data_IF_435028488702
#
_entry.id   IF_435028488702
#
_cell.length_a   1.000
_cell.length_b   1.000
_cell.length_c   1.000
_cell.angle_alpha   90.00
_cell.angle_beta   90.00
_cell.angle_gamma   90.00
#
_symmetry.space_group_name_H-M   'P 1'
#
loop_
_entity.id
_entity.type
_entity.pdbx_description
1 polymer ?
#
# COMPACT_ATOMS: atom_id res chain seq x y z
N UNK A 1 -28.58 13.91 -16.33
CA UNK A 1 -27.66 13.17 -15.16
C UNK A 1 -26.26 12.51 -15.58
N UNK A 2 -26.20 12.01 -16.73
CA UNK A 2 -25.34 11.18 -17.55
C UNK A 2 -24.22 11.84 -17.62
N UNK A 3 -25.02 12.90 -18.46
CA UNK A 3 -23.90 14.63 -19.15
C UNK A 3 -22.84 15.52 -17.88
N UNK A 4 -24.15 15.14 -16.78
CA UNK A 4 -23.02 16.24 -15.98
C UNK A 4 -22.15 15.13 -15.38
N UNK A 5 -22.51 13.67 -15.22
CA UNK A 5 -21.35 12.81 -14.61
C UNK A 5 -20.22 12.69 -16.01
N UNK A 6 -20.40 12.87 -16.85
CA UNK A 6 -19.43 13.01 -18.14
C UNK A 6 -18.37 14.44 -18.78
N UNK A 7 -19.24 15.94 -18.04
CA UNK A 7 -18.78 16.95 -18.16
C UNK A 7 -17.36 17.36 -17.57
N UNK A 8 -17.06 16.81 -16.38
CA UNK A 8 -15.78 16.72 -16.22
C UNK A 8 -15.24 15.50 -16.27
N UNK A 9 -13.36 15.71 -16.89
CA UNK A 9 -12.19 15.21 -16.95
C UNK A 9 -12.01 13.89 -16.03
N UNK A 10 -12.19 14.21 -14.72
CA UNK A 10 -12.16 13.28 -13.66
C UNK A 10 -13.50 11.79 -13.54
N UNK A 11 -14.44 12.20 -13.44
CA UNK A 11 -15.51 11.98 -14.10
C UNK A 11 -15.65 11.11 -15.10
N UNK A 12 -14.88 11.47 -16.30
CA UNK A 12 -15.04 10.18 -17.16
C UNK A 12 -13.61 9.51 -17.11
N UNK A 13 -12.64 9.75 -15.99
CA UNK A 13 -11.55 8.94 -16.04
C UNK A 13 -11.94 7.51 -14.83
N UNK A 14 -12.87 8.18 -13.61
CA UNK A 14 -13.70 7.55 -12.88
C UNK A 14 -14.54 6.16 -13.21
N UNK A 15 -14.89 6.77 -14.55
CA UNK A 15 -16.21 5.72 -15.07
C UNK A 15 -15.50 4.82 -15.98
N UNK A 16 -14.77 4.99 -16.57
CA UNK A 16 -13.97 4.41 -17.44
C UNK A 16 -12.91 3.37 -16.70
N UNK A 17 -12.36 3.47 -15.62
CA UNK A 17 -11.54 3.14 -14.38
C UNK A 17 -13.01 1.64 -13.79
N UNK A 18 -13.87 2.30 -13.68
CA UNK A 18 -14.59 1.35 -12.78
C UNK A 18 -15.36 0.51 -14.38
N UNK A 19 -15.19 0.49 -15.15
CA UNK A 19 -16.00 0.00 -16.44
C UNK A 19 -14.69 -1.30 -16.38
N UNK A 20 -13.42 -1.09 -16.57
CA UNK A 20 -12.22 -1.71 -16.46
C UNK A 20 -12.08 -2.69 -15.64
N UNK A 21 -12.48 -2.04 -13.95
CA UNK A 21 -12.01 -2.64 -13.05
C UNK A 21 -13.44 -3.62 -12.96
N UNK A 22 -14.07 -3.28 -13.11
CA UNK A 22 -15.93 -4.45 -13.29
C UNK A 22 -15.20 -5.54 -13.95
N UNK A 23 -14.74 -5.16 -15.39
CA UNK A 23 -14.67 -6.55 -16.43
C UNK A 23 -13.29 -7.02 -16.07
N UNK A 24 -12.59 -6.61 -15.17
CA UNK A 24 -11.12 -7.70 -14.79
C UNK A 24 -12.08 -8.10 -13.75
N UNK A 25 -12.74 -8.14 -13.05
CA UNK A 25 -13.29 -8.42 -11.89
C UNK A 25 -14.55 -9.71 -12.25
N UNK A 26 -14.90 -9.83 -13.58
CA UNK A 26 -15.58 -10.76 -14.43
C UNK A 26 -14.73 -12.15 -15.15
N UNK A 27 -13.60 -11.17 -15.65
CA UNK A 27 -12.44 -12.23 -16.45
C UNK A 27 -11.68 -12.91 -15.25
N UNK A 28 -12.16 -12.54 -13.90
CA UNK A 28 -11.03 -12.97 -12.70
C UNK A 28 -12.30 -14.76 -13.06
N UNK A 29 -13.23 -14.47 -12.70
CA UNK A 29 -13.97 -16.14 -12.91
C UNK A 29 -14.51 -16.59 -14.19
N UNK A 30 -15.04 -15.84 -15.12
CA UNK A 30 -15.67 -16.18 -16.24
C UNK A 30 -14.71 -16.11 -17.62
N UNK A 31 -13.74 -16.33 -17.73
CA UNK A 31 -12.88 -16.08 -19.02
C UNK A 31 -13.01 -15.29 -19.69
N UNK A 32 -13.22 -13.97 -19.71
CA UNK A 32 -13.60 -13.18 -20.52
C UNK A 32 -11.93 -12.48 -20.41
N UNK A 33 -10.78 -13.00 -20.72
CA UNK A 33 -9.26 -12.23 -20.51
C UNK A 33 -8.65 -11.45 -21.57
N UNK A 34 -9.57 -11.70 -23.24
CA UNK A 34 -9.29 -10.55 -24.22
C UNK A 34 -9.98 -9.39 -23.96
N UNK A 35 -11.28 -9.41 -23.25
CA UNK A 35 -11.82 -8.24 -23.20
C UNK A 35 -11.61 -7.24 -22.22
N UNK A 36 -10.91 -8.09 -21.01
CA UNK A 36 -9.40 -7.59 -19.71
C UNK A 36 -8.82 -6.47 -20.33
N UNK A 37 -7.83 -7.56 -21.40
CA UNK A 37 -6.84 -6.76 -21.77
C UNK A 37 -7.22 -5.63 -22.82
N UNK A 38 -7.75 -5.66 -23.89
CA UNK A 38 -8.27 -4.46 -24.36
C UNK A 38 -9.08 -3.18 -23.77
N UNK A 39 -9.62 -3.33 -23.05
CA UNK A 39 -10.36 -2.39 -21.44
C UNK A 39 -9.45 -1.48 -21.33
N UNK A 40 -7.99 -2.82 -20.50
CA UNK A 40 -7.05 -2.23 -19.67
C UNK A 40 -6.07 -1.67 -20.87
N UNK A 41 -5.53 -1.42 -22.05
CA UNK A 41 -5.28 -1.09 -23.20
C UNK A 41 -6.01 0.72 -22.94
N UNK A 42 -7.13 0.35 -23.44
CA UNK A 42 -8.00 1.51 -23.77
C UNK A 42 -8.33 2.45 -22.61
N UNK A 43 -8.06 2.20 -21.19
CA UNK A 43 -8.22 2.90 -20.15
C UNK A 43 -6.64 3.22 -19.70
N UNK A 44 -5.95 2.86 -20.15
CA UNK A 44 -4.31 3.14 -19.99
C UNK A 44 -3.83 3.68 -21.01
N UNK A 45 -4.50 3.79 -22.05
CA UNK A 45 -4.27 4.99 -23.09
C UNK A 45 -4.79 6.36 -22.86
N UNK A 46 -6.57 6.03 -22.34
CA UNK A 46 -7.28 7.29 -22.26
C UNK A 46 -6.70 8.28 -21.18
N UNK A 47 -6.02 7.53 -19.94
CA UNK A 47 -5.34 7.87 -18.76
C UNK A 47 -4.16 9.14 -19.08
N UNK A 48 -3.85 8.00 -19.87
CA UNK A 48 -2.06 8.70 -20.27
C UNK A 48 -2.29 10.38 -21.14
N UNK A 49 -3.43 9.96 -21.96
CA UNK A 49 -3.55 11.48 -23.21
C UNK A 49 -4.85 12.55 -21.74
N UNK A 50 -4.87 11.99 -21.08
CA UNK A 50 -6.10 13.05 -20.01
C UNK A 50 -4.98 13.53 -19.19
N UNK A 51 -3.65 12.63 -18.70
CA UNK A 51 -2.83 12.94 -17.70
C UNK A 51 -1.66 13.67 -18.06
N UNK A 52 -1.12 13.45 -19.49
CA UNK A 52 -0.35 14.26 -20.05
C UNK A 52 0.18 15.55 -20.17
N UNK A 53 -0.80 16.47 -19.88
CA UNK A 53 -1.37 18.01 -19.28
C UNK A 53 -0.86 18.70 -17.99
N UNK A 54 -1.43 17.85 -17.34
CA UNK A 54 -1.18 17.74 -15.66
C UNK A 54 0.40 17.87 -14.92
N UNK A 55 1.66 17.74 -15.78
CA UNK A 55 2.80 17.79 -15.18
C UNK A 55 3.60 17.07 -16.26
N UNK A 56 4.78 16.54 -15.88
CA UNK A 56 6.25 15.51 -16.79
C UNK A 56 5.09 13.87 -16.57
N UNK A 57 6.15 13.17 -17.48
CA UNK A 57 6.06 12.03 -17.76
C UNK A 57 6.19 11.16 -16.64
N UNK A 58 6.47 11.42 -15.91
CA UNK A 58 6.45 10.97 -14.31
C UNK A 58 5.02 10.62 -13.55
N UNK A 59 4.76 12.00 -13.87
CA UNK A 59 3.29 12.35 -13.59
C UNK A 59 2.43 11.58 -13.96
N UNK A 60 2.29 11.66 -15.15
CA UNK A 60 1.14 10.68 -16.01
C UNK A 60 1.67 8.95 -15.93
N UNK A 61 3.00 8.53 -15.51
CA UNK A 61 3.14 7.20 -15.02
C UNK A 61 3.12 6.89 -13.54
N UNK A 62 2.70 7.81 -12.70
CA UNK A 62 2.32 7.92 -11.47
C UNK A 62 1.26 7.74 -11.39
N UNK A 63 0.62 8.73 -12.09
CA UNK A 63 -1.51 8.23 -11.73
C UNK A 63 -1.40 6.83 -12.51
N UNK A 64 -1.14 6.46 -13.51
CA UNK A 64 -1.14 4.81 -13.84
C UNK A 64 -0.98 3.79 -12.81
N UNK A 65 0.37 4.03 -12.14
CA UNK A 65 0.45 3.01 -11.31
C UNK A 65 -0.29 3.02 -9.78
N UNK A 66 -1.57 4.97 -9.52
CA UNK A 66 -2.25 4.63 -8.44
C UNK A 66 -3.43 3.39 -8.84
N UNK A 67 -3.58 4.37 -10.67
CA UNK A 67 -5.18 3.44 -10.49
C UNK A 67 -4.73 1.52 -11.42
N UNK A 68 -3.89 0.99 -10.96
CA UNK A 68 -2.72 -0.11 -11.32
C UNK A 68 -3.12 -0.90 -10.17
N UNK A 69 -2.84 -0.04 -8.87
CA UNK A 69 -3.00 -1.01 -7.49
C UNK A 69 -3.77 -2.21 -7.01
N UNK A 70 -5.21 -1.70 -7.01
CA UNK A 70 -5.82 -2.98 -6.99
C UNK A 70 -6.18 -4.34 -8.18
N UNK A 71 -5.28 -4.12 -9.35
CA UNK A 71 -5.05 -4.72 -10.76
C UNK A 71 -3.67 -5.41 -10.38
N UNK A 72 -2.96 -5.06 -9.20
CA UNK A 72 -1.59 -5.64 -9.57
C UNK A 72 -1.37 -7.30 -8.64
N UNK A 73 -2.83 -7.50 -8.52
CA UNK A 73 -2.77 -9.09 -7.78
C UNK A 73 -3.16 -10.04 -9.09
N UNK A 74 -3.90 -9.78 -10.94
CA UNK A 74 -3.61 -10.24 -11.56
C UNK A 74 -2.72 -9.60 -12.54
N UNK A 75 -2.91 -10.69 -13.49
CA UNK A 75 -2.18 -10.73 -14.95
C UNK A 75 -2.67 -9.30 -15.75
N UNK A 76 -2.23 -9.14 -17.05
CA UNK A 76 -2.85 -8.51 -17.80
C UNK A 76 -4.22 -8.55 -18.63
N UNK A 77 -4.49 -9.94 -18.31
CA UNK A 77 -5.77 -10.69 -18.42
C UNK A 77 -6.38 -10.80 -17.87
N UNK A 78 -6.34 -10.29 -16.34
CA UNK A 78 -7.32 -10.46 -15.78
C UNK A 78 -7.32 -12.05 -14.67
N UNK A 79 -6.34 -13.14 -15.14
CA UNK A 79 -6.16 -13.95 -14.68
C UNK A 79 -5.23 -13.82 -13.04
N UNK A 80 -5.23 -14.99 -12.30
CA UNK A 80 -4.68 -14.61 -11.01
C UNK A 80 -3.17 -15.12 -11.21
N UNK A 81 -2.20 -13.91 -10.95
CA UNK A 81 -0.75 -14.10 -11.19
C UNK A 81 -0.15 -14.54 -9.98
N UNK A 82 0.62 -15.31 -10.24
CA UNK A 82 2.18 -15.41 -9.20
C UNK A 82 2.97 -14.49 -9.17
N UNK A 83 3.89 -14.12 -8.15
CA UNK A 83 4.44 -12.61 -8.08
C UNK A 83 5.20 -12.29 -8.74
N UNK A 84 5.72 -12.71 -10.08
CA UNK A 84 6.78 -12.76 -10.87
C UNK A 84 6.41 -12.12 -12.55
N UNK A 85 4.67 -12.38 -12.26
CA UNK A 85 4.08 -12.16 -13.79
C UNK A 85 3.96 -10.84 -14.39
N UNK A 86 3.48 -10.11 -15.54
CA UNK A 86 2.74 -9.21 -16.25
C UNK A 86 1.48 -9.13 -16.17
N UNK A 87 1.94 -7.83 -14.73
CA UNK A 87 0.32 -7.43 -13.89
C UNK A 87 0.91 -6.21 -14.60
N UNK A 88 -0.26 -4.82 -14.57
CA UNK A 88 -0.02 -3.82 -15.46
C UNK A 88 0.36 -2.64 -13.88
N UNK A 89 0.66 -3.19 -12.89
CA UNK A 89 1.35 -1.99 -12.12
C UNK A 89 2.69 -2.63 -12.34
N UNK A 90 3.47 -3.87 -12.62
CA UNK A 90 4.44 -4.48 -12.77
C UNK A 90 5.67 -3.62 -13.98
N UNK A 91 4.55 -3.81 -14.77
CA UNK A 91 4.78 -3.03 -16.36
C UNK A 91 5.13 -1.36 -15.81
N UNK A 92 3.86 -1.00 -15.53
CA UNK A 92 3.75 0.41 -15.17
C UNK A 92 5.70 0.82 -14.56
N UNK A 93 5.54 0.30 -13.65
CA UNK A 93 7.12 0.17 -12.26
C UNK A 93 8.02 0.10 -13.00
N UNK A 94 8.07 -0.83 -14.02
CA UNK A 94 9.45 -0.95 -14.73
C UNK A 94 9.61 0.23 -15.97
N UNK A 95 8.46 0.67 -16.41
CA UNK A 95 8.37 2.14 -17.28
C UNK A 95 8.53 3.19 -16.56
N UNK A 96 8.29 3.05 -15.03
CA UNK A 96 9.02 4.23 -14.59
C UNK A 96 10.41 4.73 -13.75
N UNK A 97 10.49 3.12 -13.51
CA UNK A 97 12.39 2.89 -13.00
C UNK A 97 13.22 3.40 -13.91
N UNK A 98 12.74 2.58 -15.60
CA UNK A 98 13.39 2.61 -16.97
C UNK A 98 13.58 4.24 -17.31
N UNK A 99 12.51 5.22 -16.93
CA UNK A 99 12.50 6.26 -17.92
C UNK A 99 13.19 7.08 -16.53
N UNK A 100 13.06 7.00 -15.16
CA UNK A 100 13.96 7.72 -14.27
C UNK A 100 15.49 7.46 -14.25
N UNK A 101 15.64 6.35 -14.32
CA UNK A 101 17.01 5.83 -14.87
C UNK A 101 17.80 6.32 -15.84
N UNK A 102 16.94 6.38 -17.28
CA UNK A 102 17.16 7.36 -18.07
C UNK A 102 17.74 8.74 -18.18
N UNK A 103 16.46 9.31 -17.27
CA UNK A 103 16.71 11.04 -17.48
C UNK A 103 17.96 11.01 -16.43
N UNK A 104 18.22 10.30 -15.56
CA UNK A 104 19.20 10.67 -14.28
C UNK A 104 20.36 10.14 -15.30
N UNK A 105 20.63 9.27 -15.71
CA UNK A 105 21.75 8.99 -16.84
C UNK A 105 22.15 9.90 -17.61
N UNK A 106 21.02 10.70 -18.11
CA UNK A 106 21.12 11.98 -19.43
C UNK A 106 21.44 13.33 -18.69
N UNK A 107 21.41 13.38 -16.89
CA UNK A 107 21.41 14.49 -16.38
C UNK A 107 22.24 15.14 -15.51
N UNK A 108 23.58 13.47 -15.45
CA UNK A 108 23.89 12.85 -14.00
C UNK A 108 25.26 14.58 -13.97
N UNK A 109 25.97 14.57 -15.40
CA UNK A 109 26.99 16.20 -15.16
C UNK A 109 26.27 17.23 -14.39
N UNK A 110 25.11 17.35 -14.94
CA UNK A 110 24.32 18.30 -14.10
C UNK A 110 23.98 18.42 -12.47
N UNK A 111 23.96 17.00 -11.91
CA UNK A 111 23.93 16.74 -10.71
C UNK A 111 24.98 17.20 -9.92
N UNK A 112 24.65 18.24 -8.69
CA UNK A 112 25.77 18.55 -7.96
C UNK A 112 25.33 17.69 -6.78
N UNK A 113 25.92 16.64 -6.37
CA UNK A 113 25.80 15.82 -5.19
C UNK A 113 26.16 16.86 -3.95
N UNK A 114 27.18 17.82 -3.89
CA UNK A 114 27.10 17.98 -2.70
C UNK A 114 26.16 19.56 -1.98
N UNK A 115 25.42 19.81 -3.43
CA UNK A 115 24.20 20.67 -2.57
C UNK A 115 22.91 19.57 -1.61
N UNK A 116 23.36 18.24 -2.01
CA UNK A 116 22.07 17.26 -1.20
C UNK A 116 22.02 17.34 0.20
N UNK A 117 20.49 17.84 0.77
CA UNK A 117 20.49 17.79 2.57
C UNK A 117 21.07 15.95 2.88
N UNK A 118 21.18 16.36 3.91
CA UNK A 118 22.08 15.13 4.78
C UNK A 118 21.12 14.43 5.14
N UNK A 119 20.24 14.46 5.16
CA UNK A 119 19.63 13.44 5.35
C UNK A 119 18.42 12.57 3.88
N UNK A 120 19.27 13.36 2.92
CA UNK A 120 19.47 12.56 1.38
C UNK A 120 20.21 11.63 0.71
N UNK A 121 21.66 12.07 1.67
CA UNK A 121 22.93 11.50 1.06
C UNK A 121 23.00 10.14 2.32
N UNK A 122 22.20 10.37 4.09
CA UNK A 122 22.12 9.49 4.55
C UNK A 122 21.08 8.32 3.82
N UNK A 123 20.35 8.09 3.00
CA UNK A 123 19.34 7.74 2.58
C UNK A 123 19.71 7.12 1.64
N UNK A 124 20.23 7.80 0.67
CA UNK A 124 20.94 6.65 -0.61
C UNK A 124 22.07 6.19 -0.04
N UNK A 125 23.04 6.21 0.99
CA UNK A 125 24.26 5.21 1.28
C UNK A 125 23.39 4.21 1.67
N UNK A 126 22.51 4.58 2.93
CA UNK A 126 21.66 3.20 3.36
C UNK A 126 21.16 2.47 2.47
N UNK A 127 20.76 3.19 1.67
CA UNK A 127 19.98 2.52 -0.10
C UNK A 127 20.93 1.02 -0.49
N UNK A 128 22.03 1.77 -0.53
CA UNK A 128 23.51 0.92 -1.24
C UNK A 128 23.78 0.05 -0.08
N UNK A 129 23.71 0.34 0.85
CA UNK A 129 24.30 -0.57 2.48
C UNK A 129 23.23 -1.66 2.53
N UNK A 130 21.88 -1.28 2.22
CA UNK A 130 20.59 -1.94 2.34
C UNK A 130 20.57 -3.39 0.98
N UNK A 131 20.56 -2.84 -0.14
CA UNK A 131 21.45 -3.63 -1.65
C UNK A 131 22.10 -4.20 -1.44
N UNK A 132 23.41 -4.20 -0.77
CA UNK A 132 24.83 -4.93 -0.48
C UNK A 132 23.73 -6.05 0.02
N UNK A 133 23.17 -5.63 1.60
CA UNK A 133 22.90 -6.77 2.53
C UNK A 133 21.77 -7.75 1.74
N UNK A 134 20.60 -7.23 1.09
CA UNK A 134 19.73 -8.35 0.17
C UNK A 134 20.89 -9.17 -0.76
N UNK A 135 21.94 -8.74 -1.15
CA UNK A 135 22.63 -9.73 -2.09
C UNK A 135 23.44 -10.45 -1.75
N UNK A 136 23.77 -10.06 -0.38
CA UNK A 136 24.56 -11.32 0.58
C UNK A 136 23.49 -11.89 0.91
N UNK A 137 22.49 -12.30 1.22
CA UNK A 137 21.41 -12.91 1.49
C UNK A 137 20.63 -13.67 0.35
N UNK A 138 20.35 -13.36 -1.01
CA UNK A 138 20.32 -14.00 -2.09
C UNK A 138 21.58 -14.50 -2.70
N UNK A 139 22.75 -14.35 -2.26
CA UNK A 139 24.12 -15.52 -2.72
C UNK A 139 23.90 -16.29 -1.49
N UNK A 140 23.88 -16.44 -0.46
CA UNK A 140 23.44 -17.08 0.36
C UNK A 140 22.86 -18.19 1.02
N UNK A 141 21.77 -17.78 -0.36
CA UNK A 141 20.56 -18.87 0.14
C UNK A 141 20.56 -20.22 -0.89
N UNK A 142 20.29 -20.96 -0.62
CA UNK A 142 20.33 -22.52 -1.26
C UNK A 142 19.47 -22.52 -2.76
N UNK A 143 18.60 -21.79 -2.40
CA UNK A 143 18.10 -21.69 -3.88
C UNK A 143 17.99 -20.36 -4.49
N UNK A 144 18.63 -20.20 -5.38
CA UNK A 144 19.18 -18.51 -6.36
C UNK A 144 17.78 -17.92 -6.97
N UNK A 145 17.06 -18.49 -7.29
CA UNK A 145 15.64 -18.40 -7.92
C UNK A 145 14.77 -18.39 -7.21
N UNK A 146 14.33 -19.09 -6.40
CA UNK A 146 13.07 -18.65 -5.26
C UNK A 146 13.66 -17.84 -4.10
N UNK A 147 14.89 -17.84 -3.99
CA UNK A 147 15.66 -16.06 -3.37
C UNK A 147 15.47 -14.74 -3.76
N UNK A 148 15.81 -14.74 -5.08
CA UNK A 148 15.55 -13.31 -6.28
C UNK A 148 14.15 -13.38 -6.41
N UNK A 149 13.22 -14.44 -6.36
CA UNK A 149 11.80 -14.13 -6.91
C UNK A 149 10.89 -13.53 -5.26
N UNK A 150 11.75 -13.73 -4.24
CA UNK A 150 11.49 -13.09 -2.94
C UNK A 150 11.88 -12.06 -2.85
N UNK A 151 12.87 -11.60 -3.19
CA UNK A 151 13.81 -10.41 -2.63
C UNK A 151 13.20 -9.46 -4.03
N UNK A 152 12.72 -9.88 -5.07
CA UNK A 152 12.29 -9.14 -6.38
C UNK A 152 11.36 -7.79 -6.18
N UNK A 153 10.31 -7.68 -5.27
CA UNK A 153 9.76 -6.46 -5.00
C UNK A 153 10.55 -5.11 -4.08
N UNK A 154 11.25 -6.23 -3.07
CA UNK A 154 12.29 -5.66 -2.18
C UNK A 154 13.31 -4.83 -2.77
N UNK A 155 14.11 -5.20 -3.88
CA UNK A 155 14.74 -4.55 -4.69
C UNK A 155 14.46 -3.44 -5.40
N UNK A 156 13.20 -3.10 -6.40
CA UNK A 156 12.28 -2.69 -6.67
C UNK A 156 11.91 -1.89 -6.47
N UNK A 157 11.51 -1.58 -4.52
CA UNK A 157 11.22 -0.58 -4.09
C UNK A 157 12.29 0.44 -3.83
N UNK A 158 13.56 -0.51 -3.19
CA UNK A 158 14.70 0.33 -2.59
C UNK A 158 15.40 1.65 -4.29
N UNK A 159 15.24 0.59 -5.24
CA UNK A 159 15.65 1.27 -6.45
C UNK A 159 15.08 1.96 -7.08
N UNK A 160 13.36 2.25 -6.83
CA UNK A 160 12.90 3.00 -6.87
C UNK A 160 12.75 4.81 -6.76
N UNK A 161 13.10 4.39 -5.08
CA UNK A 161 12.86 5.55 -4.06
C UNK A 161 14.10 6.12 -4.31
N UNK A 162 15.67 5.29 -4.45
CA UNK A 162 16.52 5.84 -4.52
C UNK A 162 16.71 6.46 -5.83
N UNK A 163 16.07 6.34 -7.06
CA UNK A 163 15.97 6.65 -8.16
C UNK A 163 15.40 8.39 -8.48
N UNK A 164 14.17 7.96 -7.31
CA UNK A 164 12.84 9.23 -6.97
C UNK A 164 14.37 10.55 -6.14
N UNK A 165 14.64 9.92 -5.50
CA UNK A 165 15.81 10.44 -4.24
C UNK A 165 16.44 11.32 -5.44
N UNK A 166 17.50 10.54 -6.31
CA UNK A 166 18.35 11.40 -7.06
C UNK A 166 17.66 12.79 -8.54
N UNK A 167 16.73 12.08 -8.45
CA UNK A 167 16.11 12.60 -9.85
C UNK A 167 15.15 13.87 -8.97
N UNK A 168 14.74 13.76 -7.98
CA UNK A 168 14.51 15.22 -7.05
C UNK A 168 14.50 16.66 -7.80
N UNK A 169 15.32 17.33 -8.22
CA UNK A 169 15.30 18.45 -8.91
C UNK A 169 14.82 18.83 -9.93
N UNK A 170 14.42 17.60 -11.05
CA UNK A 170 13.94 17.65 -12.24
C UNK A 170 12.75 17.35 -12.05
N UNK A 171 12.17 16.57 -11.25
CA UNK A 171 10.68 15.77 -11.43
C UNK A 171 9.53 17.47 -10.95
N UNK A 172 8.43 17.33 -11.62
CA UNK A 172 7.38 17.76 -11.57
C UNK A 172 6.05 17.02 -11.34
N UNK A 173 5.43 17.55 -10.28
CA UNK A 173 4.66 16.69 -9.80
C UNK A 173 3.04 17.51 -9.77
N UNK A 174 1.70 17.14 -10.12
CA UNK A 174 0.53 17.17 -9.33
C UNK A 174 0.23 16.94 -7.93
N UNK A 175 0.42 17.29 -6.68
CA UNK A 175 -0.16 16.18 -5.99
C UNK A 175 -1.53 15.96 -5.37
N UNK A 176 -2.10 17.23 -5.87
CA UNK A 176 -3.62 17.04 -5.53
C UNK A 176 -4.18 16.20 -6.01
N UNK A 177 -3.82 16.19 -7.68
CA UNK A 177 -4.50 15.44 -8.76
C UNK A 177 -3.99 13.87 -8.48
N UNK A 178 -2.84 13.49 -8.11
CA UNK A 178 -2.18 11.99 -7.50
C UNK A 178 -2.99 11.87 -6.56
N UNK A 179 -3.10 12.33 -5.36
CA UNK A 179 -4.01 11.89 -4.21
C UNK A 179 -5.76 12.01 -4.69
N UNK A 180 -6.65 12.93 -6.00
CA UNK A 180 -7.27 12.40 -5.82
C UNK A 180 -8.02 10.91 -6.87
N UNK A 181 -6.69 10.63 -7.45
CA UNK A 181 -6.70 9.54 -7.85
C UNK A 181 -6.47 8.06 -7.17
N UNK A 182 -5.55 8.45 -6.54
CA UNK A 182 -5.89 7.53 -5.16
C UNK A 182 -6.80 7.29 -4.30
N UNK A 183 -7.81 8.33 -4.16
CA UNK A 183 -8.97 8.30 -3.44
C UNK A 183 -10.46 7.29 -4.58
N UNK A 184 -9.88 7.62 -5.96
CA UNK A 184 -10.79 7.24 -6.77
C UNK A 184 -10.95 5.92 -6.92
N UNK A 185 -9.54 5.39 -6.98
CA UNK A 185 -9.15 4.58 -7.15
C UNK A 185 -9.82 3.67 -5.54
N UNK A 186 -9.67 3.45 -4.60
CA UNK A 186 -9.87 3.41 -3.52
C UNK A 186 -11.66 3.21 -3.22
N UNK A 187 -12.12 4.77 -3.76
CA UNK A 187 -13.87 4.55 -3.34
C UNK A 187 -14.55 3.52 -4.30
N UNK A 188 -13.62 3.69 -5.98
CA UNK A 188 -14.16 2.79 -6.55
C UNK A 188 -13.81 0.84 -5.84
N UNK A 189 -12.49 0.68 -5.38
CA UNK A 189 -12.52 -0.46 -5.60
C UNK A 189 -13.82 -0.92 -4.11
N UNK A 190 -13.86 -0.03 -2.86
CA UNK A 190 -15.15 -0.42 -2.09
C UNK A 190 -16.56 -0.46 -2.67
N UNK A 191 -16.76 0.05 -3.32
CA UNK A 191 -17.52 0.37 -4.45
C UNK A 191 -17.75 -1.27 -5.18
N UNK A 192 -16.90 -1.78 -5.32
CA UNK A 192 -17.08 -3.08 -6.29
C UNK A 192 -17.04 -4.23 -5.12
N UNK A 193 -16.16 -3.61 -3.51
CA UNK A 193 -16.39 -5.09 -2.90
C UNK A 193 -18.01 -5.30 -2.34
N UNK A 194 -18.58 -3.96 -2.00
CA UNK A 194 -19.87 -4.07 -1.71
C UNK A 194 -20.78 -4.86 -2.64
N UNK A 195 -20.47 -4.67 -3.87
CA UNK A 195 -21.26 -5.02 -4.55
C UNK A 195 -21.19 -6.15 -5.10
N UNK A 196 -19.54 -7.26 -4.46
CA UNK A 196 -19.47 -8.54 -4.87
C UNK A 196 -20.57 -9.27 -3.52
N UNK A 197 -20.26 -8.74 -2.73
CA UNK A 197 -20.89 -8.74 -0.95
C UNK A 197 -22.41 -8.98 -1.67
N UNK A 198 -22.79 -8.35 -1.97
CA UNK A 198 -24.44 -8.08 -2.28
C UNK A 198 -25.10 -9.33 -2.87
N UNK A 199 -23.95 -9.00 -4.81
CA UNK A 199 -24.27 -10.29 -5.40
C UNK A 199 -24.14 -11.77 -4.71
N UNK A 200 -22.95 -11.90 -3.67
CA UNK A 200 -23.12 -13.53 -3.05
C UNK A 200 -24.60 -13.41 -2.37
N UNK A 201 -24.84 -12.61 -1.87
CA UNK A 201 -25.82 -13.09 -0.03
C UNK A 201 -27.11 -12.85 -1.02
N UNK A 202 -27.82 -12.00 -2.27
CA UNK A 202 -28.59 -11.65 -2.65
C UNK A 202 -28.91 -12.98 -3.78
N UNK A 203 -28.02 -12.95 -4.63
CA UNK A 203 -28.20 -13.97 -5.56
C UNK A 203 -27.29 -14.92 -6.46
N UNK A 204 -26.51 -15.28 -5.03
CA UNK A 204 -25.58 -16.44 -4.80
C UNK A 204 -24.74 -16.52 -5.85
N UNK A 205 -24.48 -15.52 -6.36
CA UNK A 205 -23.18 -15.30 -7.84
C UNK A 205 -21.97 -14.86 -7.39
N UNK A 206 -21.25 -15.33 -7.23
CA UNK A 206 -19.75 -15.48 -7.32
C UNK A 206 -19.13 -14.50 -8.06
N UNK A 207 -18.47 -13.56 -7.56
CA UNK A 207 -17.76 -12.68 -8.53
C UNK A 207 -16.11 -12.36 -7.51
N UNK A 208 -14.85 -12.55 -8.50
CA UNK A 208 -14.04 -11.95 -8.11
C UNK A 208 -13.65 -12.99 -7.13
N UNK A 209 -12.61 -12.85 -6.17
CA UNK A 209 -11.77 -13.30 -5.26
C UNK A 209 -12.86 -13.61 -3.66
N UNK A 210 -13.46 -14.70 -3.29
CA UNK A 210 -13.98 -15.32 -2.32
C UNK A 210 -13.25 -16.06 -1.52
N UNK A 211 -13.53 -16.73 -0.77
CA UNK A 211 -13.47 -17.42 0.49
C UNK A 211 -14.12 -17.76 1.53
N UNK A 212 -14.53 -19.67 1.68
CA UNK A 212 -15.38 -19.43 2.74
C UNK A 212 -13.82 -20.47 3.76
N UNK A 213 -13.92 -19.84 4.99
CA UNK A 213 -12.81 -20.28 5.71
C UNK A 213 -14.13 -21.29 6.69
N UNK A 214 -13.88 -22.59 6.77
CA UNK A 214 -14.85 -23.37 7.53
C UNK A 214 -13.65 -23.56 8.67
N UNK A 215 -14.54 -23.18 9.96
CA UNK A 215 -14.29 -23.78 11.28
C UNK A 215 -14.29 -25.01 11.95
N UNK A 216 -16.06 -24.84 11.20
CA UNK A 216 -16.67 -26.37 12.26
C UNK A 216 -17.86 -26.69 11.11
N UNK A 217 -18.74 -27.46 11.45
CA UNK A 217 -19.80 -28.19 10.73
C UNK A 217 -20.42 -27.27 10.52
N UNK A 218 -20.90 -25.97 11.25
CA UNK A 218 -22.11 -25.27 11.46
C UNK A 218 -21.25 -23.61 11.34
N UNK A 219 -19.79 -23.56 11.55
CA UNK A 219 -19.02 -22.36 11.79
C UNK A 219 -18.20 -22.10 10.75
N UNK A 220 -18.86 -21.06 9.78
CA UNK A 220 -17.92 -20.37 8.45
C UNK A 220 -18.12 -18.76 8.54
N UNK A 221 -17.05 -18.31 8.05
CA UNK A 221 -16.44 -16.96 7.49
C UNK A 221 -16.30 -17.10 5.94
N UNK A 222 -17.16 -16.20 5.66
CA UNK A 222 -16.66 -15.88 3.94
C UNK A 222 -16.07 -14.58 3.93
N UNK A 223 -14.81 -14.05 3.28
CA UNK A 223 -14.16 -13.61 2.91
C UNK A 223 -13.81 -12.92 1.66
N UNK A 224 -13.60 -11.39 1.65
CA UNK A 224 -14.50 -10.99 -0.07
C UNK A 224 -12.87 -10.17 -0.40
N UNK A 225 -12.59 -10.40 -1.42
CA UNK A 225 -11.13 -9.46 -1.82
C UNK A 225 -11.44 -9.02 -3.24
N UNK A 226 -12.18 -8.64 -4.32
CA UNK A 226 -12.52 -8.49 -5.21
C UNK A 226 -11.37 -9.14 -6.27
N UNK A 227 -10.33 -8.52 -6.31
CA UNK A 227 -9.50 -8.74 -7.37
C UNK A 227 -7.74 -9.24 -6.50
N UNK A 228 -7.87 -9.14 -4.86
CA UNK A 228 -6.77 -8.68 -4.41
C UNK A 228 -6.54 -10.33 -3.61
N UNK A 229 -5.01 -10.67 -3.69
CA UNK A 229 -4.76 -11.70 -3.76
C UNK A 229 -4.39 -11.73 -2.00
N UNK A 230 -4.83 -11.01 -1.29
CA UNK A 230 -4.88 -10.97 0.22
C UNK A 230 -6.03 -9.91 1.06
N UNK A 231 -7.15 -10.29 1.80
CA UNK A 231 -8.22 -9.89 2.46
C UNK A 231 -7.38 -8.82 3.29
N UNK A 232 -6.41 -8.92 4.35
CA UNK A 232 -5.44 -8.01 4.81
C UNK A 232 -5.20 -6.88 4.26
N UNK A 233 -4.59 -7.23 2.80
CA UNK A 233 -3.88 -6.26 2.22
C UNK A 233 -5.19 -5.39 1.40
N UNK A 234 -6.31 -5.77 0.88
CA UNK A 234 -7.82 -4.60 0.96
C UNK A 234 -7.81 -4.13 1.63
N UNK A 235 -8.57 -4.85 2.78
CA UNK A 235 -8.94 -3.91 4.56
C UNK A 235 -7.73 -2.48 4.71
N UNK A 236 -6.84 -2.41 4.04
CA UNK A 236 -5.55 -1.92 5.05
C UNK A 236 -5.25 -0.61 3.97
N UNK A 237 -5.60 -1.19 2.46
CA UNK A 237 -5.47 -0.56 1.11
C UNK A 237 -6.76 0.71 1.22
N UNK A 238 -8.25 0.23 1.63
CA UNK A 238 -9.00 1.45 1.82
C UNK A 238 -8.82 1.71 3.26
N UNK A 239 -8.35 1.15 4.11
CA UNK A 239 -8.37 2.13 5.56
C UNK A 239 -7.18 3.45 5.41
N UNK A 240 -6.55 2.97 4.61
CA UNK A 240 -5.04 4.61 4.20
C UNK A 240 -5.78 5.24 3.33
N UNK A 241 -6.92 5.27 2.54
CA UNK A 241 -7.59 5.74 2.04
C UNK A 241 -8.16 7.28 2.97
N UNK A 242 -9.04 6.53 4.09
CA UNK A 242 -9.60 7.60 4.59
C UNK A 242 -9.19 8.95 5.43
N UNK A 243 -7.26 9.12 5.50
CA UNK A 243 -6.83 10.34 6.16
C UNK A 243 -6.99 11.38 4.38
N UNK A 244 -7.13 10.79 3.38
CA UNK A 244 -6.73 11.35 2.09
C UNK A 244 -8.52 12.00 1.70
N UNK A 245 -9.53 10.82 2.14
CA UNK A 245 -10.79 11.69 2.09
C UNK A 245 -11.01 12.96 2.89
N UNK A 246 -10.88 12.71 3.91
CA UNK A 246 -10.95 13.63 4.92
C UNK A 246 -10.59 14.62 5.12
N UNK A 247 -9.54 15.19 4.26
CA UNK A 247 -8.76 16.58 4.06
C UNK A 247 -9.30 17.26 2.67
N UNK A 248 -10.45 16.36 1.99
CA UNK A 248 -11.10 16.89 0.32
C UNK A 248 -11.73 18.34 1.00
N UNK A 249 -11.42 19.30 -0.16
CA UNK A 249 -12.32 20.47 -0.28
C UNK A 249 -13.54 20.45 -1.03
N UNK A 250 -14.24 19.25 -0.36
CA UNK A 250 -15.79 18.87 -0.26
C UNK A 250 -16.92 18.78 0.70
N UNK A 251 -18.13 18.73 1.03
CA UNK A 251 -18.46 18.89 1.99
C UNK A 251 -18.33 17.53 2.95
N UNK A 252 -18.99 18.53 4.64
CA UNK A 252 -19.02 17.58 4.97
C UNK A 252 -19.39 16.10 5.07
N UNK A 253 -20.71 15.63 4.36
CA UNK A 253 -21.38 15.18 3.84
C UNK A 253 -20.48 14.18 3.02
N UNK A 254 -20.07 14.53 2.06
CA UNK A 254 -19.08 13.85 1.20
C UNK A 254 -18.15 13.08 1.89
N UNK A 255 -17.29 13.57 2.69
CA UNK A 255 -16.24 13.76 3.22
C UNK A 255 -17.01 11.64 4.27
N UNK A 256 -17.80 12.23 4.72
CA UNK A 256 -18.78 10.75 6.25
C UNK A 256 -18.81 9.57 5.25
N UNK A 257 -19.60 10.15 4.36
CA UNK A 257 -20.35 9.28 3.41
C UNK A 257 -19.47 7.88 2.79
N UNK A 258 -18.13 9.11 2.27
CA UNK A 258 -17.03 8.31 1.86
C UNK A 258 -16.22 8.08 2.69
N UNK A 259 -15.47 7.92 3.62
CA UNK A 259 -15.02 7.48 5.00
C UNK A 259 -16.08 6.38 5.38
N UNK A 260 -17.40 6.38 5.55
CA UNK A 260 -18.09 5.26 5.83
C UNK A 260 -18.27 4.55 4.98
N UNK A 261 -18.47 4.25 3.65
CA UNK A 261 -18.28 3.57 2.45
C UNK A 261 -16.70 2.30 2.64
N UNK A 262 -15.89 3.22 2.62
CA UNK A 262 -14.13 2.92 2.94
C UNK A 262 -13.77 2.14 4.27
N UNK A 263 -14.92 2.01 5.08
CA UNK A 263 -14.77 1.22 6.65
C UNK A 263 -15.47 0.30 6.52
N UNK A 264 -16.95 -0.10 5.89
CA UNK A 264 -18.14 -0.68 5.38
C UNK A 264 -17.25 -1.90 4.57
N UNK A 265 -16.64 -0.97 3.49
CA UNK A 265 -15.79 -2.23 2.36
C UNK A 265 -14.66 -2.76 3.48
N UNK A 266 -14.03 -2.20 4.26
CA UNK A 266 -12.75 -2.76 5.14
C UNK A 266 -12.92 -3.52 5.97
N UNK A 267 -14.34 -3.62 6.36
CA UNK A 267 -15.04 -4.74 6.89
C UNK A 267 -15.38 -5.84 6.21
N UNK A 268 -15.84 -5.72 5.57
CA UNK A 268 -16.72 -6.93 4.56
C UNK A 268 -15.61 -7.65 4.16
N UNK A 269 -13.76 -6.90 4.02
CA UNK A 269 -12.99 -8.32 3.66
C UNK A 269 -13.24 -9.25 4.60
N UNK A 270 -13.74 -9.31 5.92
CA UNK A 270 -13.57 -10.29 7.19
C UNK A 270 -11.77 -10.07 7.46
N UNK A 271 -11.10 -9.54 7.18
CA UNK A 271 -9.66 -9.01 8.11
C UNK A 271 -10.43 -8.00 9.00
N UNK A 272 -9.34 -8.06 9.96
CA UNK A 272 -9.25 -7.15 11.20
C UNK A 272 -8.40 -6.05 11.24
N UNK A 273 -7.23 -6.12 10.29
CA UNK A 273 -6.14 -5.43 10.00
C UNK A 273 -6.87 -4.10 9.56
N UNK A 274 -7.09 -3.60 9.09
CA UNK A 274 -7.66 -2.16 8.21
C UNK A 274 -8.34 -1.56 9.80
N UNK A 275 -9.42 -2.30 9.77
CA UNK A 275 -10.13 -1.84 11.12
C UNK A 275 -9.55 -1.46 12.03
N UNK A 276 -8.38 -1.77 12.39
CA UNK A 276 -7.89 -2.46 13.85
C UNK A 276 -6.63 -1.41 13.76
N UNK A 277 -5.82 -1.19 13.06
CA UNK A 277 -4.67 -0.06 12.26
C UNK A 277 -5.05 1.55 12.32
N UNK A 278 -6.83 1.70 11.76
CA UNK A 278 -7.51 3.16 11.68
C UNK A 278 -7.73 2.81 13.32
N UNK A 279 -8.05 2.21 13.93
CA UNK A 279 -8.43 2.40 15.36
C UNK A 279 -7.01 3.36 16.04
N UNK A 280 -5.83 2.22 16.07
CA UNK A 280 -4.82 2.73 16.15
C UNK A 280 -4.31 3.83 15.89
N UNK A 281 -4.09 4.37 14.73
CA UNK A 281 -3.50 5.33 14.58
C UNK A 281 -4.74 6.84 14.88
N UNK A 282 -5.46 6.56 14.93
CA UNK A 282 -6.88 7.43 16.12
C UNK A 282 -6.36 7.53 16.97
N UNK A 283 -6.18 6.69 17.87
CA UNK A 283 -5.94 6.45 19.37
C UNK A 283 -4.11 7.13 19.33
N UNK A 284 -3.45 6.88 18.86
CA UNK A 284 -1.88 7.44 18.65
C UNK A 284 -2.13 9.06 18.22
N UNK A 285 -2.51 9.55 17.35
CA UNK A 285 -3.09 11.12 17.17
C UNK A 285 -3.12 11.52 17.69
N UNK A 286 -4.90 11.42 18.54
CA UNK A 286 -4.99 11.91 19.75
C UNK A 286 -4.29 11.99 20.91
N UNK A 287 -3.24 10.80 21.68
CA UNK A 287 -2.41 11.09 22.48
C UNK A 287 -1.42 11.45 22.32
N UNK A 288 -1.22 11.80 20.87
CA UNK A 288 -0.11 12.45 20.24
C UNK A 288 0.01 14.08 20.44
N UNK A 289 -1.17 14.38 20.47
CA UNK A 289 -2.07 16.11 20.25
C UNK A 289 -2.52 15.96 21.53
N UNK A 290 -2.50 15.70 22.73
CA UNK A 290 -2.67 15.56 23.96
C UNK A 290 -1.24 15.64 24.52
N UNK A 291 0.20 15.32 24.05
CA UNK A 291 1.40 14.95 24.88
C UNK A 291 1.53 16.50 24.39
N UNK A 292 1.37 17.19 23.05
CA UNK A 292 2.15 17.94 22.54
C UNK A 292 1.17 19.70 23.30
N UNK A 293 0.44 19.33 23.55
CA UNK A 293 0.09 20.42 24.68
C UNK A 293 -0.57 21.77 24.03
N UNK A 294 -1.09 20.68 22.66
CA UNK A 294 -2.49 21.62 22.27
C UNK A 294 -3.44 21.94 23.39
N UNK A 295 -3.90 23.05 23.19
CA UNK A 295 -5.31 23.52 24.44
C UNK A 295 -6.19 22.94 24.14
N UNK A 296 -6.33 21.57 24.40
CA UNK A 296 -7.65 21.05 24.14
C UNK A 296 -8.40 21.10 25.47
N UNK A 297 -9.45 21.54 25.33
CA UNK A 297 -10.00 21.36 26.46
C UNK A 297 -10.49 19.84 27.13
N UNK A 298 -10.63 19.83 28.56
CA UNK A 298 -10.88 18.55 29.31
C UNK A 298 -12.06 18.21 29.10
N UNK A 299 -13.06 18.84 28.35
CA UNK A 299 -14.39 18.36 27.94
C UNK A 299 -13.91 17.58 26.39
N UNK A 300 -13.56 18.00 25.73
CA UNK A 300 -12.96 17.53 24.28
C UNK A 300 -12.01 16.16 24.30
N UNK A 301 -11.12 16.19 24.99
CA UNK A 301 -10.46 14.76 25.82
C UNK A 301 -11.57 13.63 26.34
N UNK A 302 -12.63 14.41 26.92
CA UNK A 302 -13.08 13.46 27.35
C UNK A 302 -14.45 12.87 26.33
N UNK A 303 -14.53 13.63 25.70
CA UNK A 303 -15.71 13.30 24.58
C UNK A 303 -15.02 12.48 23.27
N UNK A 304 -13.19 12.91 22.84
CA UNK A 304 -12.79 11.75 22.27
C UNK A 304 -12.60 10.32 22.73
N UNK A 305 -11.90 10.32 24.11
CA UNK A 305 -11.84 9.22 24.74
C UNK A 305 -13.22 8.30 24.84
N UNK A 306 -14.65 8.56 25.22
CA UNK A 306 -16.02 7.95 24.94
C UNK A 306 -15.93 7.65 23.71
N UNK A 307 -15.53 8.47 22.49
CA UNK A 307 -16.15 7.90 21.01
C UNK A 307 -14.95 6.80 20.79
N UNK A 308 -14.05 6.88 21.12
CA UNK A 308 -12.70 6.15 21.12
C UNK A 308 -12.91 4.45 21.56
N UNK A 309 -13.67 4.77 22.76
CA UNK A 309 -13.99 3.27 23.70
C UNK A 309 -15.28 2.99 22.61
N UNK A 310 -16.57 4.00 22.07
CA UNK A 310 -17.84 3.76 21.58
C UNK A 310 -17.44 2.94 20.14
N UNK A 311 -16.67 3.70 19.53
CA UNK A 311 -15.82 2.54 18.27
C UNK A 311 -15.01 1.39 18.45
N UNK A 312 -14.24 1.44 19.12
CA UNK A 312 -13.55 0.17 19.91
C UNK A 312 -14.84 -0.71 20.25
N UNK A 313 -15.52 -0.56 21.12
CA UNK A 313 -17.05 -1.19 21.72
C UNK A 313 -17.57 -2.08 20.68
N UNK A 314 -17.87 -0.83 19.42
CA UNK A 314 -18.70 -1.16 18.02
C UNK A 314 -18.34 -1.86 17.48
N UNK A 315 -16.84 -2.04 17.24
CA UNK A 315 -15.77 -2.65 16.37
C UNK A 315 -16.06 -4.11 16.81
N UNK A 316 -15.50 -4.06 18.41
CA UNK A 316 -15.23 -5.43 18.78
C UNK A 316 -16.86 -6.25 18.56
N UNK A 317 -17.80 -5.47 19.25
CA UNK A 317 -19.67 -6.42 18.92
C UNK A 317 -19.39 -6.10 17.12
N UNK A 318 -19.20 -5.59 16.47
CA UNK A 318 -19.48 -5.74 14.62
C UNK A 318 -18.56 -7.47 14.61
N UNK A 319 -17.24 -7.72 14.80
CA UNK A 319 -16.67 -8.37 14.94
C UNK A 319 -16.82 -9.85 15.76
N UNK A 320 -17.81 -9.66 16.89
CA UNK A 320 -18.25 -10.56 17.30
C UNK A 320 -19.61 -11.50 16.49
N UNK A 321 -20.29 -10.56 16.19
CA UNK A 321 -21.47 -10.45 15.09
C UNK A 321 -20.99 -11.44 13.79
N UNK A 322 -20.06 -11.02 13.36
CA UNK A 322 -19.18 -11.44 12.16
C UNK A 322 -18.87 -12.77 12.21
N UNK A 323 -18.21 -12.86 13.24
CA UNK A 323 -16.96 -14.18 13.30
C UNK A 323 -17.11 -15.07 14.87
N UNK A 324 -18.25 -14.51 15.31
CA UNK A 324 -18.85 -15.81 16.70
C UNK A 324 -17.67 -15.16 17.69
N UNK A 325 -17.75 -15.69 19.31
CA UNK A 325 -17.34 -16.02 20.09
C UNK A 325 -15.88 -15.78 20.30
N UNK A 326 -14.92 -16.12 19.56
CA UNK A 326 -13.39 -16.57 19.05
C UNK A 326 -12.74 -15.38 18.56
N UNK A 327 -13.21 -14.07 19.35
CA UNK A 327 -12.32 -12.87 18.72
C UNK A 327 -11.19 -12.98 19.91
N UNK A 328 -10.19 -13.86 20.60
CA UNK A 328 -8.38 -13.66 20.98
C UNK A 328 -8.30 -14.74 20.52
N UNK A 329 -8.91 -16.03 19.59
CA UNK A 329 -7.78 -16.57 19.77
C UNK A 329 -6.94 -16.43 18.65
N UNK A 330 -5.44 -16.85 18.93
CA UNK A 330 -4.47 -16.72 18.30
C UNK A 330 -4.34 -17.34 17.23
N UNK A 331 -3.99 -16.88 15.84
CA UNK A 331 -3.59 -17.36 14.95
C UNK A 331 -2.20 -18.04 14.56
N UNK A 332 -1.57 -18.80 16.06
CA UNK A 332 -0.12 -19.14 15.77
C UNK A 332 0.51 -17.93 16.00
N UNK A 333 0.40 -16.77 15.82
CA UNK A 333 1.49 -15.66 15.28
C UNK A 333 2.53 -15.52 16.44
N UNK A 334 2.63 -16.06 17.89
CA UNK A 334 3.64 -15.83 18.58
C UNK A 334 4.51 -16.88 18.46
N UNK A 335 3.99 -17.91 18.14
CA UNK A 335 4.71 -18.99 17.88
C UNK A 335 5.80 -19.12 16.67
N UNK A 336 5.27 -18.61 15.41
CA UNK A 336 5.80 -17.93 14.33
C UNK A 336 7.09 -17.14 14.44
N UNK A 337 6.92 -16.38 15.70
CA UNK A 337 7.80 -15.55 15.58
C UNK A 337 9.34 -16.02 16.74
N UNK A 338 8.58 -17.14 17.31
CA UNK A 338 9.66 -17.71 18.52
C UNK A 338 9.83 -18.18 17.73
N UNK A 339 9.81 -19.64 16.46
CA UNK A 339 10.52 -20.36 15.16
C UNK A 339 11.68 -19.23 14.47
N UNK A 340 11.18 -18.18 14.33
CA UNK A 340 12.30 -16.52 13.85
C UNK A 340 13.02 -16.94 14.34
N UNK A 341 13.01 -16.56 15.32
CA UNK A 341 14.14 -16.11 16.75
C UNK A 341 15.02 -17.60 16.60
N UNK A 342 14.30 -18.24 16.87
CA UNK A 342 15.26 -19.68 16.87
C UNK A 342 16.05 -20.06 15.55
N UNK A 343 15.08 -19.79 14.23
CA UNK A 343 15.95 -19.79 13.47
C UNK A 343 17.52 -19.18 13.20
N UNK A 344 16.92 -17.68 13.12
CA UNK A 344 17.70 -16.76 13.40
C UNK A 344 19.15 -17.08 14.25
N UNK A 345 19.02 -17.97 15.75
CA UNK A 345 20.23 -18.41 16.54
C UNK A 345 20.94 -19.54 15.62
N UNK A 346 20.30 -20.13 14.84
CA UNK A 346 21.17 -21.07 14.09
C UNK A 346 22.29 -20.40 13.06
N UNK A 347 22.25 -19.18 12.76
CA UNK A 347 23.32 -18.26 11.77
C UNK A 347 22.52 -16.48 12.17
N UNK A 348 23.29 -16.16 13.28
CA UNK A 348 23.07 -14.68 13.38
C UNK A 348 23.64 -13.66 12.66
N UNK A 349 24.46 -14.24 11.56
CA UNK A 349 25.25 -13.44 10.34
C UNK A 349 24.46 -13.40 9.03
N UNK A 350 23.95 -14.41 8.49
CA UNK A 350 23.35 -14.18 7.46
C UNK A 350 21.84 -14.71 7.28
N UNK A 351 21.37 -15.96 8.23
CA UNK A 351 19.76 -16.07 8.39
C UNK A 351 20.26 -17.20 8.01
N UNK A 352 18.90 -17.78 7.93
CA UNK A 352 18.55 -19.06 6.73
C UNK A 352 18.69 -18.60 4.87
N UNK A 353 18.78 -17.54 4.75
CA UNK A 353 18.32 -17.18 3.24
C UNK A 353 16.97 -17.02 2.89
N UNK A 354 16.68 -16.28 1.77
CA UNK A 354 15.69 -16.27 1.22
C UNK A 354 15.10 -17.80 0.46
N UNK A 355 13.78 -17.42 -0.17
CA UNK A 355 13.34 -18.67 -0.48
C UNK A 355 13.19 -20.15 0.25
N UNK A 356 13.61 -20.38 1.41
CA UNK A 356 13.71 -22.06 1.77
C UNK A 356 12.58 -22.40 2.31
N UNK A 357 12.42 -23.62 1.52
CA UNK A 357 10.53 -24.65 2.12
C UNK A 357 10.38 -24.82 3.09
N UNK A 358 11.77 -24.68 4.42
CA UNK A 358 11.82 -25.00 5.85
C UNK A 358 10.88 -24.09 7.02
N UNK A 359 10.20 -22.52 5.40
CA UNK A 359 8.96 -22.07 6.35
C UNK A 359 8.06 -22.87 5.34
N UNK A 360 7.82 -23.96 6.03
CA UNK A 360 6.38 -25.07 5.74
C UNK A 360 4.88 -24.26 6.73
N UNK A 361 4.62 -23.19 5.60
CA UNK A 361 3.10 -23.28 6.11
C UNK A 361 2.99 -21.43 6.67
N UNK A 362 3.93 -20.46 7.64
CA UNK A 362 3.44 -19.23 7.70
C UNK A 362 4.58 -18.60 8.05
N UNK A 363 5.03 -17.50 7.42
CA UNK A 363 5.63 -16.41 7.39
C UNK A 363 5.07 -15.45 8.64
N UNK A 364 5.93 -15.30 9.64
CA UNK A 364 5.71 -14.75 10.67
C UNK A 364 5.13 -13.19 10.32
N UNK A 365 4.01 -13.28 10.35
CA UNK A 365 3.36 -11.81 10.52
C UNK A 365 3.53 -10.77 11.37
N UNK A 366 5.21 -10.46 10.85
CA UNK A 366 6.03 -9.18 11.28
C UNK A 366 7.25 -9.25 10.50
N UNK A 367 7.49 -7.89 9.82
CA UNK A 367 8.46 -8.04 8.60
C UNK A 367 9.58 -7.65 9.49
N UNK A 368 10.03 -7.80 11.20
CA UNK A 368 11.35 -7.54 11.64
C UNK A 368 11.81 -9.19 12.27
N UNK A 369 10.95 -10.13 12.64
CA UNK A 369 11.19 -11.41 12.27
C UNK A 369 11.12 -12.21 11.17
N UNK A 370 10.76 -11.66 10.61
CA UNK A 370 10.89 -12.39 9.15
C UNK A 370 12.53 -12.18 8.80
N UNK A 371 12.57 -10.61 8.28
CA UNK A 371 14.14 -10.32 7.87
C UNK A 371 15.26 -10.96 8.92
N UNK A 372 15.09 -10.86 10.02
CA UNK A 372 15.82 -11.38 11.23
C UNK A 372 16.17 -12.78 10.94
N UNK A 373 15.02 -13.63 10.92
CA UNK A 373 15.44 -15.21 10.41
C UNK A 373 15.63 -15.68 9.12
N UNK A 374 15.69 -14.70 7.89
CA UNK A 374 16.14 -14.65 6.50
C UNK A 374 17.24 -13.87 6.75
N UNK A 375 17.87 -13.02 6.53
CA UNK A 375 18.83 -12.03 6.35
C UNK A 375 19.79 -12.13 7.45
N UNK A 376 19.51 -12.47 9.22
CA UNK A 376 20.54 -11.95 9.94
C UNK A 376 20.88 -10.69 10.46
N UNK A 377 21.85 -10.23 10.76
CA UNK A 377 22.59 -9.04 10.95
C UNK A 377 22.71 -8.24 9.54
N UNK A 378 23.02 -9.07 8.54
CA UNK A 378 23.60 -8.74 7.61
C UNK A 378 22.53 -8.01 6.53
N UNK A 379 21.20 -8.41 7.10
CA UNK A 379 20.16 -7.79 6.65
C UNK A 379 19.40 -7.02 7.39
N UNK A 380 19.15 -7.17 8.83
CA UNK A 380 18.37 -6.83 9.68
C UNK A 380 19.41 -4.86 10.07
N UNK A 381 20.12 -5.26 9.80
CA UNK A 381 21.21 -3.90 10.54
C UNK A 381 20.86 -2.54 9.53
N UNK A 382 20.75 -3.07 8.20
CA UNK A 382 21.25 -2.27 7.01
C UNK A 382 19.76 -1.72 6.60
N UNK A 383 18.60 -2.79 7.12
CA UNK A 383 16.73 -2.58 6.55
C UNK A 383 16.72 -1.34 7.97
N UNK A 384 17.26 -1.63 8.93
CA UNK A 384 16.95 -0.60 10.35
C UNK A 384 17.92 0.64 9.95
N UNK A 385 18.80 0.72 9.43
CA UNK A 385 19.30 2.17 9.09
C UNK A 385 18.27 2.58 7.92
N UNK A 386 18.37 1.87 6.90
CA UNK A 386 17.36 2.46 5.98
C UNK A 386 15.95 2.54 6.40
N UNK A 387 15.50 2.11 6.84
CA UNK A 387 14.05 2.67 8.22
C UNK A 387 14.16 3.97 8.50
N UNK A 388 15.50 3.69 8.99
CA UNK A 388 15.70 5.13 10.10
C UNK A 388 15.73 6.71 9.16
N UNK A 389 16.85 6.20 7.85
CA UNK A 389 16.84 6.93 6.83
C UNK A 389 15.94 7.74 6.19
N UNK A 390 15.41 6.65 6.29
CA UNK A 390 13.84 7.08 5.40
C UNK A 390 13.21 7.82 5.65
N UNK A 391 13.00 7.47 7.08
CA UNK A 391 12.11 8.50 8.31
C UNK A 391 12.25 9.72 8.52
N UNK A 392 13.51 10.22 8.42
CA UNK A 392 14.53 11.32 8.34
C UNK A 392 13.81 12.74 6.82
N UNK A 393 13.80 11.55 5.90
CA UNK A 393 13.23 11.74 4.07
C UNK A 393 11.67 12.15 3.85
N UNK A 394 10.92 11.00 5.03
CA UNK A 394 9.41 11.22 4.77
C UNK A 394 8.47 12.30 5.96
N UNK A 395 9.28 11.79 7.06
CA UNK A 395 8.60 12.53 8.27
C UNK A 395 9.06 14.00 8.65
N UNK A 396 10.25 14.11 8.33
CA UNK A 396 11.49 15.67 8.52
C UNK A 396 11.29 16.80 8.58
N UNK A 397 10.18 16.56 6.99
CA UNK A 397 9.85 18.06 6.07
C UNK A 397 8.21 18.27 6.88
N UNK A 398 7.63 19.40 6.66
CA UNK A 398 6.55 20.46 6.49
C UNK A 398 5.83 19.59 5.38
N UNK A 399 5.10 17.89 5.43
CA UNK A 399 4.85 17.14 4.60
C UNK A 399 3.18 16.95 4.49
N UNK A 400 2.95 16.78 3.73
CA UNK A 400 0.70 16.73 3.61
C UNK A 400 0.71 15.42 4.71
N UNK A 401 0.31 15.96 6.15
CA UNK A 401 -0.29 15.47 7.35
C UNK A 401 -1.29 14.23 7.21
N UNK A 402 -2.25 14.31 6.44
CA UNK A 402 -3.21 13.53 5.47
C UNK A 402 -2.21 12.03 4.89
N UNK A 403 -1.65 12.13 4.68
CA UNK A 403 -0.47 11.20 3.88
C UNK A 403 0.34 10.29 4.65
N UNK A 404 0.37 11.68 5.80
CA UNK A 404 1.24 10.92 7.06
C UNK A 404 0.66 9.29 7.93
N UNK A 405 -0.49 10.31 8.10
CA UNK A 405 -1.59 9.45 8.15
C UNK A 405 -1.64 8.05 7.63
N UNK A 406 -2.08 8.53 6.56
CA UNK A 406 -2.02 7.01 5.56
C UNK A 406 -1.42 5.98 5.91
N UNK A 407 0.32 6.38 5.67
CA UNK A 407 1.53 5.80 5.75
C UNK A 407 1.48 4.86 7.72
N UNK A 408 0.99 5.89 8.35
CA UNK A 408 0.92 5.33 9.83
C UNK A 408 -0.19 3.68 9.72
N UNK A 409 -0.84 3.59 9.23
CA UNK A 409 -1.87 3.23 9.59
C UNK A 409 -1.53 1.93 8.61
N UNK A 410 -0.72 2.11 7.29
CA UNK A 410 -0.14 0.66 6.61
C UNK A 410 1.18 0.77 7.35
N UNK A 411 1.77 1.27 8.29
CA UNK A 411 3.11 0.81 8.78
C UNK A 411 2.53 -0.24 10.41
N UNK A 412 1.21 0.18 10.65
CA UNK A 412 1.32 -0.59 12.10
C UNK A 412 0.10 -1.50 11.32
N UNK A 413 -0.49 -1.77 10.28
CA UNK A 413 -0.93 -2.57 9.66
C UNK A 413 -0.04 -3.83 9.07
N UNK A 414 1.61 -3.26 8.79
CA UNK A 414 2.61 -3.69 8.43
C UNK A 414 2.84 -4.76 9.37
N UNK A 415 2.71 -4.62 10.45
CA UNK A 415 2.76 -5.38 12.11
C UNK A 415 1.88 -6.55 12.18
N UNK A 416 0.97 -6.83 11.01
CA UNK A 416 -0.06 -7.48 11.41
C UNK A 416 -0.20 -8.80 10.14
N UNK A 417 0.80 -8.50 9.08
CA UNK A 417 0.60 -8.64 7.98
C UNK A 417 2.01 -9.38 7.07
N UNK A 418 2.54 -10.67 6.71
CA UNK A 418 3.80 -10.88 5.77
C UNK A 418 4.26 -10.24 4.91
N UNK A 419 5.06 -9.69 4.72
CA UNK A 419 5.86 -8.94 3.31
C UNK A 419 4.43 -7.37 2.83
N UNK A 420 4.91 -6.68 3.66
CA UNK A 420 4.27 -5.57 3.23
C UNK A 420 4.38 -5.06 2.07
N UNK A 421 6.16 -5.21 1.78
CA UNK A 421 6.47 -4.81 0.38
C UNK A 421 5.58 -5.13 -0.74
N UNK A 422 5.40 -6.56 -0.70
CA UNK A 422 3.78 -7.14 -1.51
C UNK A 422 2.64 -6.55 -1.12
N UNK A 423 2.64 -5.04 -0.78
CA UNK A 423 1.16 -4.72 -0.81
C UNK A 423 1.02 -3.45 -2.01
N UNK A 424 2.14 -3.37 -2.55
CA UNK A 424 2.26 -2.59 -3.71
C UNK A 424 1.95 -0.61 -3.54
N UNK A 425 0.58 -0.84 -2.56
CA UNK A 425 0.10 0.70 -1.95
C UNK A 425 0.96 0.69 -1.07
N UNK A 426 1.87 0.13 -0.48
CA UNK A 426 2.72 0.91 0.42
C UNK A 426 3.87 2.06 -0.36
N UNK A 427 4.11 1.31 -1.88
CA UNK A 427 5.17 2.40 -2.58
C UNK A 427 4.42 3.28 -3.09
N UNK A 428 3.54 3.31 -3.73
CA UNK A 428 2.46 4.31 -3.92
C UNK A 428 2.53 5.57 -2.77
N UNK A 429 2.03 5.07 -1.68
CA UNK A 429 2.25 6.08 -0.96
C UNK A 429 3.36 7.15 -0.25
N UNK A 430 4.13 5.75 -0.45
CA UNK A 430 5.74 6.40 -0.19
C UNK A 430 5.96 7.56 -1.14
N UNK A 431 6.01 7.07 -2.30
CA UNK A 431 6.12 7.80 -3.80
C UNK A 431 5.28 9.35 -3.46
N UNK A 432 4.26 9.53 -3.11
CA UNK A 432 3.15 10.50 -2.65
C UNK A 432 3.42 11.75 -1.57
N UNK A 433 4.20 10.20 -0.51
CA UNK A 433 4.96 11.58 0.46
C UNK A 433 5.94 12.27 0.12
N UNK A 434 7.17 11.48 -0.76
CA UNK A 434 8.43 12.51 -0.91
C UNK A 434 8.28 13.34 -2.44
N UNK A 435 7.45 13.08 -3.46
CA UNK A 435 6.91 14.54 -4.07
C UNK A 435 6.07 15.10 -3.38
N UNK A 436 5.17 14.68 -2.71
CA UNK A 436 4.66 15.64 -1.45
C UNK A 436 5.34 16.51 -1.20
N UNK A 437 6.55 16.56 -0.98
CA UNK A 437 7.72 17.41 -0.34
C UNK A 437 8.65 18.30 -1.63
N UNK A 438 8.26 18.13 -2.90
CA UNK A 438 9.24 18.58 -4.17
C UNK A 438 9.02 20.02 -3.98
N UNK A 439 7.39 19.90 -4.35
CA UNK A 439 7.04 21.89 -4.20
C UNK A 439 7.63 22.68 -3.25
N UNK A 440 7.78 22.49 -2.49
CA UNK A 440 8.93 23.64 -1.74
C UNK A 440 10.63 23.82 -1.63
N UNK A 441 11.05 22.49 -2.13
CA UNK A 441 12.68 22.28 -2.87
C UNK A 441 13.12 23.53 -3.74
N UNK A 442 11.87 24.57 -4.12
CA UNK A 442 13.04 26.18 -4.59
C UNK A 442 14.10 25.57 -3.95
N UNK A 443 15.10 25.33 -4.98
CA UNK A 443 16.83 25.96 -4.39
C UNK A 443 16.21 27.62 -4.06
N UNK A 444 17.10 28.25 -2.93
CA UNK A 444 16.68 29.75 -2.82
C UNK A 444 17.98 29.75 -3.70
N UNK A 445 17.36 30.65 -5.02
CA UNK A 445 18.21 30.73 -6.25
C UNK A 445 18.55 32.28 -5.46
N UNK A 446 20.63 32.33 -4.78
CA UNK A 446 20.82 33.65 -5.14
C UNK A 446 20.20 34.69 -3.90
N UNK A 447 20.59 34.64 -2.47
CA UNK A 447 20.97 35.71 -1.64
C UNK A 447 22.61 35.86 -1.64
#
# INVERSE_FOLDING_TARGET
MLEKLLSSKESKIALIYSVTYFFTILGFNQNYSYLVFLLGIAFFSYATFSYKQEGGVENTIFHLLIYSVPLSFVNVMGMRSKPLFLTWFNILLLVLILYLFVSFALKINSIDFKKYPKNQKGFLISSIIFLIGISCVILSSPNFISAASQAYYLVLFVVLLTLLVLNTPFLSFNIDSLKKSYRITALSTACFLVMQVFLFYVFNTEVGFHLRFIRSATDYRDAFAVVFADFSFLSLFLSSAIPLVWKHNKSITYRISSAVILLIASFLTSARTGLFCFVVVLAVIFYVEILKGNKISRKQKIRFSLILVAVGITLVGLLTLWRGNKLFDDSGRFDLMYKAVTLFKSNVLLGIGFGMKQYPGVIPHNIFFQYLAQGGLFLILPLLYYIYQSYFVLFGQRSNIDLKYALMIILVGSQLIGNIVDSRFLLVIIMLIMVGNENKWEIKKDE
#
